data_IF_548417923316
#
_entry.id   IF_548417923316
#
_cell.length_a   1.000
_cell.length_b   1.000
_cell.length_c   1.000
_cell.angle_alpha   90.00
_cell.angle_beta   90.00
_cell.angle_gamma   90.00
#
_symmetry.space_group_name_H-M   'P 1'
#
loop_
_entity.id
_entity.type
_entity.pdbx_description
1 polymer ?
#
# COMPACT_ATOMS: atom_id res chain seq x y z
N UNK A 1 6.73 0.84 10.83
CA UNK A 1 5.40 0.72 11.50
C UNK A 1 4.85 2.06 10.45
N UNK A 2 5.26 2.99 10.03
CA UNK A 2 4.58 3.88 9.35
C UNK A 2 3.64 3.10 8.05
N UNK A 3 4.16 2.56 7.07
CA UNK A 3 4.02 2.36 5.90
C UNK A 3 2.87 0.82 6.02
N UNK A 4 3.14 0.17 7.31
CA UNK A 4 2.14 -0.67 7.41
C UNK A 4 1.19 -0.52 8.28
N UNK A 5 0.82 0.84 8.96
CA UNK A 5 -0.32 1.24 9.20
C UNK A 5 -1.06 1.92 8.22
N UNK A 6 -0.68 2.68 6.93
CA UNK A 6 -1.24 3.23 5.70
C UNK A 6 -1.66 1.80 5.04
N UNK A 7 -0.81 0.93 4.84
CA UNK A 7 -1.38 -0.04 4.31
C UNK A 7 -2.81 -1.07 4.60
N UNK A 8 -2.44 -1.05 6.30
CA UNK A 8 -4.09 -1.85 6.92
C UNK A 8 -4.83 -0.71 6.92
N UNK A 9 -4.87 1.04 6.97
CA UNK A 9 -5.97 1.22 7.11
C UNK A 9 -6.43 1.37 5.33
N UNK A 10 -5.54 1.43 3.98
CA UNK A 10 -5.92 1.42 2.71
C UNK A 10 -6.95 -0.04 2.83
N UNK A 11 -6.28 -1.04 3.20
CA UNK A 11 -7.19 -2.43 3.15
C UNK A 11 -8.40 -2.41 4.09
N UNK A 12 -8.86 -1.60 5.09
CA UNK A 12 -9.72 -1.87 5.98
C UNK A 12 -11.28 -0.69 5.20
N UNK A 13 -10.26 0.68 4.85
CA UNK A 13 -11.23 1.53 4.26
C UNK A 13 -11.86 0.86 3.01
N UNK A 14 -10.95 0.45 1.80
CA UNK A 14 -11.55 -0.29 0.96
C UNK A 14 -12.50 -1.54 1.23
N UNK A 15 -12.65 -2.45 2.55
CA UNK A 15 -13.51 -3.49 2.73
C UNK A 15 -14.20 -3.50 3.86
N UNK A 16 -14.25 -2.23 4.50
CA UNK A 16 -15.59 -2.31 5.88
C UNK A 16 -16.15 -1.03 5.44
N UNK A 17 -15.66 -0.07 5.01
CA UNK A 17 -16.79 1.36 4.72
C UNK A 17 -17.70 0.32 3.81
N UNK A 18 -19.20 1.16 4.56
CA UNK A 18 -20.26 0.32 4.08
C UNK A 18 -20.67 0.71 2.78
N UNK A 19 -20.92 -0.78 1.50
CA UNK A 19 -21.03 -0.32 0.17
C UNK A 19 -22.29 0.94 -0.07
N UNK A 20 -23.05 1.34 1.23
CA UNK A 20 -24.21 2.58 0.83
C UNK A 20 -23.61 3.28 0.33
N UNK A 21 -24.43 3.62 -1.25
CA UNK A 21 -23.76 4.78 -1.96
C UNK A 21 -23.10 5.96 -1.51
N UNK A 22 -23.58 6.51 -0.62
CA UNK A 22 -23.00 7.61 -0.30
C UNK A 22 -21.58 7.36 0.63
N UNK A 23 -21.31 6.52 1.16
CA UNK A 23 -19.70 6.12 2.09
C UNK A 23 -18.62 5.33 0.89
N UNK A 24 -19.68 4.86 -0.27
CA UNK A 24 -18.46 4.03 -0.88
C UNK A 24 -17.10 5.07 -1.68
N UNK A 25 -17.98 6.37 -2.12
CA UNK A 25 -16.91 7.11 -3.13
C UNK A 25 -15.89 7.77 -1.77
N UNK A 26 -16.10 8.01 -0.73
CA UNK A 26 -15.56 8.86 0.71
C UNK A 26 -14.16 7.51 0.78
N UNK A 27 -14.65 6.11 1.08
CA UNK A 27 -14.04 4.93 1.11
C UNK A 27 -12.71 4.31 0.27
N UNK A 28 -13.22 4.58 -1.00
CA UNK A 28 -12.35 4.44 -2.29
C UNK A 28 -11.51 5.86 -2.31
N UNK A 29 -11.57 6.86 -2.12
CA UNK A 29 -10.80 8.17 -2.35
C UNK A 29 -9.89 7.82 -1.07
N UNK A 30 -10.23 7.54 -0.08
CA UNK A 30 -8.80 7.65 1.21
C UNK A 30 -8.59 6.38 1.01
N UNK A 31 -8.85 5.12 0.91
CA UNK A 31 -8.07 4.00 -0.21
C UNK A 31 -6.99 4.40 -1.00
N UNK A 32 -7.47 5.20 -2.19
CA UNK A 32 -6.19 5.21 -3.34
C UNK A 32 -5.30 6.68 -2.52
N UNK A 33 -5.15 7.39 -1.49
CA UNK A 33 -4.72 8.58 -0.83
C UNK A 33 -3.67 7.40 0.09
N UNK A 34 -4.20 6.53 0.59
CA UNK A 34 -3.45 5.75 1.68
C UNK A 34 -2.40 4.80 0.93
N UNK A 35 -3.11 3.74 -0.34
CA UNK A 35 -2.34 3.09 -1.19
C UNK A 35 -0.85 4.05 -2.05
N UNK A 36 -0.77 5.09 -2.13
CA UNK A 36 -0.16 5.90 -2.62
C UNK A 36 0.95 6.72 -1.65
N UNK A 37 0.11 6.68 0.00
CA UNK A 37 1.43 7.29 1.11
C UNK A 37 2.11 6.12 1.17
N UNK A 38 1.65 4.96 1.21
CA UNK A 38 2.63 3.64 1.37
C UNK A 38 4.28 3.73 1.04
N UNK A 39 4.51 4.13 -0.59
CA UNK A 39 5.82 3.90 -1.01
C UNK A 39 6.51 5.64 -0.78
N UNK A 40 5.45 6.43 -0.50
CA UNK A 40 6.35 7.84 -0.44
C UNK A 40 6.94 7.74 1.11
N UNK A 41 6.03 7.06 2.07
CA UNK A 41 6.04 7.30 3.45
C UNK A 41 7.86 5.97 3.54
N UNK A 42 7.50 5.17 3.31
CA UNK A 42 8.77 3.83 3.37
C UNK A 42 10.26 4.46 2.71
N UNK A 43 9.89 5.23 1.10
CA UNK A 43 10.89 6.24 0.82
C UNK A 43 11.45 7.55 1.14
N UNK A 44 10.52 7.56 1.77
CA UNK A 44 10.82 9.07 2.89
C UNK A 44 12.00 8.68 3.91
N UNK A 45 11.23 7.43 4.38
CA UNK A 45 11.75 6.85 5.76
C UNK A 45 13.39 6.55 5.38
N UNK A 46 13.18 6.00 3.95
CA UNK A 46 14.85 5.58 3.60
C UNK A 46 15.70 6.20 2.95
N UNK A 47 15.62 7.86 3.20
CA UNK A 47 16.27 8.70 2.86
C UNK A 47 18.21 9.03 3.78
N UNK A 48 17.91 8.30 4.90
CA UNK A 48 19.34 7.80 5.55
C UNK A 48 20.37 7.34 4.54
N UNK A 49 21.44 7.16 5.55
CA UNK A 49 22.76 6.39 4.61
C UNK A 49 22.71 5.15 4.19
N UNK A 50 23.53 5.10 3.54
CA UNK A 50 23.14 3.68 2.27
C UNK A 50 23.14 2.42 3.00
N UNK A 51 22.18 2.03 3.08
CA UNK A 51 21.91 0.55 3.42
C UNK A 51 22.45 -0.49 3.12
N UNK A 52 23.76 -1.34 3.75
CA UNK A 52 24.23 -2.84 3.15
C UNK A 52 23.45 -3.52 2.04
N UNK A 53 21.96 -3.23 2.21
CA UNK A 53 21.14 -4.57 1.14
C UNK A 53 20.71 -3.07 0.57
N UNK A 54 21.42 -2.57 -0.25
CA UNK A 54 20.27 -1.35 -1.11
C UNK A 54 19.88 -1.83 -2.30
N UNK A 55 19.96 -3.42 -2.83
CA UNK A 55 19.24 -4.33 -3.26
C UNK A 55 17.59 -4.68 -2.83
N UNK A 56 17.72 -4.90 -1.66
CA UNK A 56 16.41 -5.54 -1.03
C UNK A 56 15.47 -4.27 -0.65
N UNK A 57 16.35 -3.51 -0.04
CA UNK A 57 15.13 -1.68 -0.21
C UNK A 57 15.33 -1.08 -1.51
N UNK A 58 15.84 -0.98 -2.58
CA UNK A 58 15.37 -0.75 -4.31
C UNK A 58 13.97 -1.83 -4.44
N UNK A 59 14.21 -2.88 -4.40
CA UNK A 59 13.13 -4.28 -4.58
C UNK A 59 11.66 -3.78 -3.81
N UNK A 60 11.56 -3.64 -2.54
CA UNK A 60 10.65 -3.29 -1.38
C UNK A 60 10.50 -2.32 -2.07
N UNK A 61 10.81 -0.99 -2.04
CA UNK A 61 10.31 0.30 -2.88
C UNK A 61 9.97 0.24 -4.66
N UNK A 62 10.24 0.16 -5.11
CA UNK A 62 9.42 -0.80 -6.31
C UNK A 62 8.23 -1.23 -6.48
N UNK A 63 8.39 -2.82 -5.44
CA UNK A 63 7.38 -3.51 -4.99
C UNK A 63 6.10 -2.53 -4.65
N UNK A 64 6.53 -2.16 -3.55
CA UNK A 64 5.51 -0.60 -3.03
C UNK A 64 4.89 0.26 -3.65
N UNK A 65 5.78 0.61 -4.95
CA UNK A 65 5.32 1.64 -5.94
C UNK A 65 4.49 0.96 -6.75
N UNK A 66 4.93 -0.40 -7.64
CA UNK A 66 3.94 -0.67 -8.51
C UNK A 66 2.60 -1.45 -7.81
N UNK A 67 2.88 -1.82 -6.66
CA UNK A 67 1.56 -2.29 -5.95
C UNK A 67 0.51 -1.74 -5.49
N UNK A 68 0.97 -0.15 -4.84
CA UNK A 68 0.51 1.22 -4.33
C UNK A 68 -0.14 1.37 -5.79
N UNK A 69 0.16 1.81 -6.91
CA UNK A 69 -0.08 2.43 -7.92
C UNK A 69 -1.62 1.63 -8.65
N UNK A 70 -1.15 -0.20 -8.10
CA UNK A 70 -2.37 -0.30 -9.00
C UNK A 70 -3.19 -0.20 -8.24
N UNK A 71 -3.40 -0.68 -6.58
CA UNK A 71 -4.25 -0.49 -5.81
C UNK A 71 -5.51 0.52 -6.25
N UNK A 72 -4.40 2.09 -5.93
CA UNK A 72 -5.07 3.50 -5.67
C UNK A 72 -5.59 3.57 -7.58
N UNK A 73 -5.03 2.99 -8.85
CA UNK A 73 -5.55 2.84 -9.91
C UNK A 73 -7.34 2.09 -9.75
N UNK A 74 -6.68 1.03 -9.42
CA UNK A 74 -8.24 0.01 -9.41
C UNK A 74 -9.02 0.68 -8.50
N UNK A 75 -8.83 1.19 -7.13
CA UNK A 75 -9.53 2.04 -6.30
C UNK A 75 -10.58 3.56 -6.99
N UNK A 76 -9.91 3.86 -8.03
CA UNK A 76 -9.94 4.90 -8.83
C UNK A 76 -10.78 4.06 -9.99
N UNK A 77 -10.68 3.29 -10.52
CA UNK A 77 -12.03 2.48 -11.60
C UNK A 77 -12.97 2.31 -10.62
N UNK A 78 -12.85 1.68 -9.55
CA UNK A 78 -14.09 1.28 -8.71
C UNK A 78 -14.87 2.86 -8.72
N UNK A 79 -14.30 3.84 -8.51
CA UNK A 79 -14.65 4.82 -8.03
C UNK A 79 -15.69 5.74 -9.54
N UNK A 80 -15.07 5.10 -10.39
CA UNK A 80 -15.54 5.47 -11.60
C UNK A 80 -17.43 4.68 -12.00
N UNK A 81 -17.57 3.96 -11.32
CA UNK A 81 -18.89 2.97 -11.08
C UNK A 81 -19.43 3.79 -10.46
N UNK A 82 -19.31 4.91 -9.36
CA UNK A 82 -20.04 5.60 -8.45
C UNK A 82 -20.98 4.55 -7.70
N UNK A 83 -21.15 3.47 -7.55
CA UNK A 83 -22.13 2.81 -6.95
C UNK A 83 -21.22 1.29 -6.63
N UNK A 84 -21.11 0.34 -5.76
CA UNK A 84 -21.16 -0.79 -5.40
C UNK A 84 -21.77 -1.73 -6.09
N UNK A 85 -23.00 -1.88 -6.76
CA UNK A 85 -23.41 -3.01 -7.67
C UNK A 85 -22.55 -2.69 -8.65
N UNK A 86 -22.63 -1.70 -9.13
CA UNK A 86 -21.79 -1.32 -10.49
C UNK A 86 -20.81 -2.16 -10.70
N UNK A 87 -19.57 -1.91 -9.54
CA UNK A 87 -18.82 -2.20 -9.60
C UNK A 87 -18.35 -4.13 -9.33
N UNK A 88 -19.60 -4.09 -8.70
CA UNK A 88 -19.40 -5.62 -7.91
C UNK A 88 -19.33 -6.48 -9.66
N UNK A 89 -20.00 -5.74 -10.32
CA UNK A 89 -20.39 -6.72 -11.84
C UNK A 89 -18.69 -7.10 -12.93
N UNK A 90 -17.54 -6.32 -11.92
CA UNK A 90 -16.11 -6.58 -12.82
C UNK A 90 -15.81 -7.13 -11.76
N UNK A 91 -15.31 -8.45 -12.18
CA UNK A 91 -14.89 -9.46 -11.53
C UNK A 91 -13.15 -9.42 -11.39
N UNK A 92 -13.04 -8.88 -12.86
CA UNK A 92 -11.45 -8.98 -12.86
C UNK A 92 -11.04 -7.70 -12.37
N UNK A 93 -11.54 -5.93 -12.15
CA UNK A 93 -10.72 -5.48 -11.70
C UNK A 93 -11.54 -5.80 -10.31
N UNK A 94 -11.88 -6.14 -9.23
CA UNK A 94 -12.16 -6.47 -8.15
C UNK A 94 -10.75 -7.74 -7.51
N UNK A 95 -10.85 -8.46 -8.49
CA UNK A 95 -9.76 -9.55 -7.87
C UNK A 95 -8.22 -8.52 -7.80
N UNK A 96 -8.07 -7.96 -9.04
CA UNK A 96 -7.07 -6.99 -9.27
C UNK A 96 -6.36 -6.20 -8.55
N UNK A 97 -8.00 -5.21 -7.61
CA UNK A 97 -7.76 -4.42 -6.38
C UNK A 97 -7.36 -5.33 -5.10
N UNK A 98 -7.85 -6.72 -5.02
CA UNK A 98 -7.48 -7.50 -3.94
C UNK A 98 -5.95 -7.78 -4.12
N UNK A 99 -5.81 -8.32 -4.91
CA UNK A 99 -4.27 -8.85 -5.08
C UNK A 99 -3.65 -7.33 -4.55
N UNK A 100 -3.65 -6.70 -5.46
CA UNK A 100 -3.05 -5.68 -5.13
C UNK A 100 -2.80 -4.55 -3.79
N UNK A 101 -3.86 -4.94 -3.27
CA UNK A 101 -3.69 -4.42 -1.91
C UNK A 101 -3.06 -5.50 -1.12
N UNK A 102 -3.49 -6.67 -0.98
CA UNK A 102 -2.81 -7.93 -0.35
C UNK A 102 -1.24 -7.67 -0.46
N UNK A 103 -0.87 -7.83 -1.56
CA UNK A 103 0.63 -7.79 -2.15
C UNK A 103 0.89 -6.61 -1.28
N UNK A 104 0.29 -5.31 -1.67
CA UNK A 104 1.05 -4.01 -0.78
C UNK A 104 1.32 -4.29 0.67
N UNK A 105 0.11 -4.76 1.56
CA UNK A 105 0.08 -5.13 2.87
C UNK A 105 1.32 -5.87 3.25
N UNK A 106 1.62 -7.17 2.10
CA UNK A 106 2.51 -7.95 2.68
C UNK A 106 4.53 -7.48 2.33
N UNK A 107 3.92 -6.66 1.35
CA UNK A 107 5.54 -5.58 1.30
C UNK A 107 5.70 -5.10 2.20
N UNK A 108 4.35 -3.92 2.60
CA UNK A 108 4.79 -3.17 3.85
C UNK A 108 5.37 -3.77 5.09
N UNK A 109 4.89 -5.00 5.31
CA UNK A 109 5.11 -5.85 6.53
C UNK A 109 6.86 -6.44 6.38
N UNK A 110 6.98 -6.87 5.05
CA UNK A 110 8.66 -6.98 5.06
C UNK A 110 9.80 -5.64 5.16
N UNK A 111 9.14 -4.64 4.39
CA UNK A 111 9.75 -3.27 4.73
C UNK A 111 10.02 -2.90 6.24
N UNK A 112 8.87 -3.02 6.99
CA UNK A 112 9.12 -2.96 8.22
C UNK A 112 9.50 -3.66 9.37
N UNK A 113 10.21 -5.14 8.91
CA UNK A 113 11.05 -5.56 9.39
C UNK A 113 12.51 -5.45 8.85
N UNK A 114 12.34 -5.54 8.00
CA UNK A 114 13.75 -4.97 7.04
C UNK A 114 14.11 -3.65 7.55
N UNK A 115 13.63 -2.75 7.71
CA UNK A 115 14.27 -0.99 8.20
C UNK A 115 15.06 -1.07 9.33
N UNK A 116 14.11 -1.64 10.54
CA UNK A 116 15.14 -1.52 11.99
C UNK A 116 16.37 -2.28 11.81
N UNK A 117 17.13 -3.15 11.28
CA UNK A 117 17.96 -4.05 10.99
C UNK A 117 19.02 -3.39 9.62
N UNK A 118 18.48 -2.08 8.95
CA UNK A 118 19.41 -1.66 8.23
C UNK A 118 20.00 0.11 9.14
N UNK A 119 19.05 0.03 9.96
CA UNK A 119 19.49 1.45 11.25
C UNK A 119 20.74 0.48 11.83
N UNK A 120 19.98 -0.59 12.45
CA UNK A 120 21.14 -1.13 13.40
C UNK A 120 22.82 -1.67 12.13
N UNK A 121 22.79 -2.17 10.99
CA UNK A 121 23.90 -2.28 10.61
C UNK A 121 24.76 -0.78 10.30
N UNK A 122 23.74 0.55 9.65
CA UNK A 122 24.07 1.56 9.46
C UNK A 122 24.69 2.26 10.49
N UNK A 123 24.76 1.88 11.79
CA UNK A 123 25.27 2.55 13.51
C UNK A 123 26.25 1.59 14.09
N UNK A 124 27.11 0.22 12.70
CA UNK A 124 27.56 -0.57 13.39
C UNK A 124 27.91 -0.93 14.46
N UNK A 125 26.11 -1.10 15.05
CA UNK A 125 25.71 -2.34 16.23
C UNK A 125 25.57 -3.48 15.65
N UNK A 126 26.71 -4.66 16.00
CA UNK A 126 26.30 -6.03 15.72
C UNK A 126 25.17 -6.66 17.09
N UNK A 127 24.25 -7.41 16.37
CA UNK A 127 23.54 -7.81 17.28
C UNK A 127 24.26 -9.13 18.32
#
# INVERSE_FOLDING_TARGET
MVPVSLAVLAAVVGLMVPREDSLYLAGHFVALILALAVPLSYGWLNRGPRPRARSLHLFLLIGLSIFGTVSALMSGVLLSFGSADGAAGDIGEMFLWLLSTVGLFVLSIAAAVVWPRAISDARGVRP
#
